data_IF_712262076029
#
_entry.id   IF_712262076029
#
_cell.length_a   1.000
_cell.length_b   1.000
_cell.length_c   1.000
_cell.angle_alpha   90.00
_cell.angle_beta   90.00
_cell.angle_gamma   90.00
#
_symmetry.space_group_name_H-M   'P 1'
#
loop_
_entity.id
_entity.type
_entity.pdbx_description
1 polymer ?
#
# COMPACT_ATOMS: atom_id res chain seq x y z
N UNK A 1 1.74 0.87 -0.78
CA UNK A 1 2.50 -0.54 0.48
C UNK A 1 3.14 0.13 1.77
N UNK A 2 3.42 0.08 2.36
CA UNK A 2 3.73 0.41 3.94
C UNK A 2 3.22 1.52 4.20
N UNK A 3 1.76 1.54 4.02
CA UNK A 3 1.07 3.07 4.41
C UNK A 3 1.57 3.95 5.02
N UNK A 4 1.59 3.72 6.65
CA UNK A 4 2.06 4.22 7.77
C UNK A 4 1.43 5.10 8.30
N UNK A 5 1.36 6.11 8.04
CA UNK A 5 0.67 7.47 8.27
C UNK A 5 -0.10 7.50 7.13
N UNK A 6 -0.49 6.79 5.97
CA UNK A 6 -1.43 6.91 5.07
C UNK A 6 -0.88 8.20 4.07
N UNK A 7 0.09 9.57 4.35
CA UNK A 7 0.46 10.55 3.94
C UNK A 7 -0.10 10.38 2.34
N UNK A 8 0.99 9.76 1.39
CA UNK A 8 0.19 9.56 -0.02
C UNK A 8 -0.56 9.01 -0.58
N UNK A 9 -1.20 8.07 -0.24
CA UNK A 9 -2.73 7.53 -0.06
C UNK A 9 -3.91 8.79 -0.10
N UNK A 10 -3.59 9.20 1.08
CA UNK A 10 -4.14 10.21 1.75
C UNK A 10 -4.85 11.26 0.19
N UNK A 11 -3.64 11.96 0.08
CA UNK A 11 -3.22 12.84 -0.53
C UNK A 11 -3.90 12.53 -2.12
N UNK A 12 -3.55 11.19 -2.91
CA UNK A 12 -4.38 10.36 -4.14
C UNK A 12 -6.00 10.68 -3.84
N UNK A 13 -6.22 10.10 -2.92
CA UNK A 13 -7.71 9.81 -2.60
C UNK A 13 -8.36 11.17 -2.69
N UNK A 14 -7.83 12.65 -1.90
CA UNK A 14 -7.96 13.79 -2.29
C UNK A 14 -7.72 14.22 -3.43
N UNK A 15 -7.18 13.83 -4.03
CA UNK A 15 -6.72 14.33 -5.76
C UNK A 15 -7.96 13.14 -6.61
N UNK A 16 -9.34 12.07 -6.13
CA UNK A 16 -9.99 11.92 -6.57
C UNK A 16 -9.75 10.58 -7.06
N UNK A 17 -8.84 10.05 -6.78
CA UNK A 17 -8.62 8.58 -6.87
C UNK A 17 -9.29 7.27 -5.94
N UNK A 18 -9.48 6.63 -6.46
CA UNK A 18 -9.75 5.06 -5.52
C UNK A 18 -8.16 4.77 -5.31
N UNK A 19 -8.54 4.37 -3.58
CA UNK A 19 -7.27 4.18 -3.08
C UNK A 19 -7.38 2.99 -2.07
N UNK A 20 -6.75 2.02 -2.01
CA UNK A 20 -6.81 1.17 -1.31
C UNK A 20 -4.83 0.83 -0.47
N UNK A 21 -5.28 1.25 1.21
CA UNK A 21 -4.21 1.67 1.46
C UNK A 21 -3.62 0.46 2.48
N UNK A 22 -2.30 0.06 2.36
CA UNK A 22 -1.84 -1.72 3.20
C UNK A 22 -1.04 -1.32 3.76
N UNK A 23 -0.91 -1.89 4.96
CA UNK A 23 0.57 -1.92 5.75
C UNK A 23 0.21 -3.48 6.38
N UNK A 24 1.70 -4.19 7.18
CA UNK A 24 1.80 -5.16 7.77
C UNK A 24 0.62 -5.69 8.68
N UNK A 25 -0.02 -6.53 8.82
CA UNK A 25 -0.85 -7.78 9.38
C UNK A 25 -0.14 -8.02 10.57
N UNK A 26 1.07 -8.04 10.87
CA UNK A 26 1.99 -7.91 12.53
C UNK A 26 2.08 -6.96 13.16
N UNK A 27 1.49 -5.48 12.40
CA UNK A 27 1.09 -4.42 12.85
C UNK A 27 0.10 -3.92 13.09
N UNK A 28 -1.14 -4.23 13.68
CA UNK A 28 -2.45 -3.90 13.70
C UNK A 28 -2.43 -2.69 13.98
N UNK A 29 -1.82 -1.85 14.85
CA UNK A 29 -1.66 -0.59 15.32
C UNK A 29 -1.61 0.41 13.52
N UNK A 30 -0.74 -0.07 13.24
CA UNK A 30 -0.37 0.62 11.70
C UNK A 30 -1.68 0.49 10.58
N UNK A 31 -2.54 -0.42 10.59
CA UNK A 31 -3.56 -0.28 10.39
C UNK A 31 -4.65 0.15 10.78
N UNK A 32 -5.04 0.80 12.09
CA UNK A 32 -5.79 1.54 12.49
C UNK A 32 -5.67 2.86 12.40
N UNK A 33 -4.18 2.91 12.58
CA UNK A 33 -3.53 4.35 12.20
C UNK A 33 -4.00 5.04 10.93
N UNK A 34 -4.25 4.20 9.83
CA UNK A 34 -4.42 4.21 8.35
C UNK A 34 -5.63 4.55 7.98
N UNK A 35 -6.35 3.87 9.29
CA UNK A 35 -8.15 4.04 9.45
C UNK A 35 -8.20 5.77 10.15
N UNK A 36 -7.92 6.05 10.87
CA UNK A 36 -7.77 7.73 11.27
C UNK A 36 -7.12 8.47 10.81
N UNK A 37 -6.25 8.20 10.19
CA UNK A 37 -5.46 8.96 8.97
C UNK A 37 -6.65 9.62 7.50
N UNK A 38 -7.68 8.44 7.42
CA UNK A 38 -8.37 8.92 6.48
C UNK A 38 -9.45 9.30 7.32
N UNK A 39 -9.87 9.29 8.33
CA UNK A 39 -10.96 9.66 9.06
C UNK A 39 -11.40 11.21 9.63
N UNK A 40 -9.97 11.57 10.31
CA UNK A 40 -9.25 12.74 10.17
C UNK A 40 -9.33 13.72 8.71
N UNK A 41 -9.05 13.33 7.72
CA UNK A 41 -8.52 13.90 6.21
C UNK A 41 -10.34 13.97 5.83
N UNK A 42 -11.25 13.42 6.37
CA UNK A 42 -12.94 13.68 5.82
C UNK A 42 -12.69 12.41 4.73
N UNK A 43 -11.96 11.56 4.18
CA UNK A 43 -12.06 10.38 3.06
C UNK A 43 -13.27 9.37 4.18
N UNK A 44 -13.83 9.15 3.18
CA UNK A 44 -14.89 7.87 3.16
C UNK A 44 -14.67 6.99 2.15
N UNK A 45 -15.06 5.19 2.79
CA UNK A 45 -15.09 4.51 2.06
C UNK A 45 -13.46 3.90 1.63
N UNK A 46 -12.74 4.05 2.00
CA UNK A 46 -11.27 3.70 1.60
C UNK A 46 -11.06 2.58 2.33
N UNK A 47 -10.59 1.29 1.55
CA UNK A 47 -10.09 0.15 1.66
C UNK A 47 -9.17 0.01 2.52
N UNK A 48 -8.91 -0.04 3.84
CA UNK A 48 -6.88 -0.59 4.29
C UNK A 48 -7.28 -2.27 4.63
N UNK A 49 -6.20 -2.70 4.38
CA UNK A 49 -6.26 -3.87 4.42
C UNK A 49 -4.92 -4.35 4.44
N UNK A 50 -4.64 -5.71 5.50
CA UNK A 50 -3.28 -5.91 6.21
C UNK A 50 -2.24 -6.65 4.84
N UNK A 51 -1.56 -6.06 5.07
CA UNK A 51 -0.58 -7.09 3.42
C UNK A 51 0.89 -7.43 3.72
N UNK A 52 1.84 -8.07 4.20
CA UNK A 52 2.97 -8.15 4.62
C UNK A 52 3.66 -8.54 3.59
N UNK A 53 4.65 -7.88 3.45
CA UNK A 53 5.83 -8.08 2.12
C UNK A 53 6.01 -9.60 1.87
N UNK A 54 6.65 -9.82 0.90
CA UNK A 54 7.07 -11.10 0.67
C UNK A 54 5.94 -12.08 0.63
N UNK A 55 4.84 -12.14 1.24
CA UNK A 55 4.02 -12.91 1.16
C UNK A 55 2.63 -12.97 0.11
N UNK A 56 2.21 -13.95 -1.13
CA UNK A 56 1.44 -14.06 -2.22
C UNK A 56 0.13 -14.27 -1.52
N UNK A 57 -0.61 -13.54 -0.38
CA UNK A 57 -1.94 -13.62 0.58
C UNK A 57 -2.85 -13.53 -0.91
N UNK A 58 -4.02 -14.09 -0.71
CA UNK A 58 -4.97 -14.08 -1.09
C UNK A 58 -5.54 -13.10 -1.28
N UNK A 59 -5.55 -11.81 -0.36
CA UNK A 59 -5.98 -10.85 -0.27
C UNK A 59 -5.15 -9.84 -1.15
N UNK A 60 -3.98 -10.26 -1.45
CA UNK A 60 -3.32 -9.44 -2.29
C UNK A 60 -3.53 -9.74 -4.05
N UNK A 61 -3.55 -11.43 -4.02
CA UNK A 61 -4.38 -11.89 -5.19
C UNK A 61 -5.55 -11.46 -5.68
N UNK A 62 -7.03 -11.07 -4.72
CA UNK A 62 -8.19 -10.65 -4.74
C UNK A 62 -8.16 -9.18 -5.22
N UNK A 63 -6.96 -8.47 -4.89
CA UNK A 63 -7.24 -7.05 -4.98
C UNK A 63 -7.74 -6.71 -6.78
N UNK A 64 -8.09 -5.14 -6.66
CA UNK A 64 -8.53 -5.71 -7.84
C UNK A 64 -7.85 -4.54 -8.84
N UNK A 65 -7.68 -4.25 -10.13
CA UNK A 65 -6.93 -3.91 -11.11
C UNK A 65 -6.87 -2.59 -10.37
N UNK A 66 -5.28 -2.16 -10.39
CA UNK A 66 -4.35 -1.51 -9.91
C UNK A 66 -3.77 -0.69 -11.06
N UNK A 67 -3.65 0.74 -10.88
CA UNK A 67 -3.34 1.66 -12.36
C UNK A 67 -1.58 2.59 -12.04
N UNK A 68 -1.88 2.66 -10.89
CA UNK A 68 -0.70 3.40 -9.58
C UNK A 68 -0.19 2.18 -8.27
N UNK A 69 1.10 2.03 -8.04
CA UNK A 69 1.66 1.30 -6.74
C UNK A 69 2.37 2.31 -6.08
N UNK A 70 1.74 2.97 -5.15
CA UNK A 70 3.03 3.60 -4.31
C UNK A 70 3.68 2.77 -3.24
N UNK A 71 4.51 3.06 -2.89
CA UNK A 71 5.85 2.97 -1.62
C UNK A 71 6.75 3.75 -1.56
N UNK A 72 6.65 4.78 -0.48
CA UNK A 72 7.19 5.69 -0.05
C UNK A 72 8.34 5.30 1.16
N UNK A 73 9.43 5.25 0.85
CA UNK A 73 10.64 5.12 1.88
C UNK A 73 10.17 3.82 2.48
N UNK A 74 10.22 2.94 0.98
CA UNK A 74 10.10 0.98 1.59
C UNK A 74 11.02 0.59 1.93
N UNK A 75 12.37 1.33 1.19
CA UNK A 75 13.44 0.44 0.97
C UNK A 75 14.83 0.77 2.00
N UNK A 76 13.99 1.32 3.03
CA UNK A 76 15.08 1.44 4.35
C UNK A 76 15.96 0.35 5.42
N UNK A 77 15.14 -1.17 5.11
CA UNK A 77 15.82 -1.80 6.10
C UNK A 77 16.04 -3.13 4.81
N UNK A 78 17.55 -3.43 4.54
CA UNK A 78 18.06 -4.12 3.80
C UNK A 78 17.56 -5.33 3.76
N UNK A 79 16.85 -6.15 4.99
CA UNK A 79 16.22 -7.32 5.12
C UNK A 79 14.86 -7.50 4.69
N UNK A 80 14.76 -6.05 4.46
CA UNK A 80 12.63 -6.04 3.88
C UNK A 80 12.83 -6.20 2.28
N UNK A 81 14.11 -5.82 1.76
CA UNK A 81 14.48 -5.66 0.32
C UNK A 81 14.09 -6.68 -1.03
N UNK A 82 14.11 -8.19 -0.18
CA UNK A 82 13.48 -9.04 -1.08
C UNK A 82 12.07 -9.59 -1.27
N UNK A 83 11.11 -9.33 -0.12
CA UNK A 83 9.85 -9.40 0.26
C UNK A 83 9.49 -7.98 -0.48
N UNK A 84 9.49 -6.98 -0.14
CA UNK A 84 9.33 -5.70 -0.99
C UNK A 84 8.83 -5.84 -2.56
N UNK A 85 10.39 -6.51 -3.04
CA UNK A 85 10.17 -6.63 -4.42
C UNK A 85 9.61 -7.90 -4.76
N UNK A 86 9.36 -8.89 -4.26
CA UNK A 86 7.95 -10.17 -4.45
C UNK A 86 6.95 -9.15 -5.17
N UNK A 87 6.49 -8.60 -3.86
CA UNK A 87 5.41 -7.96 -3.50
C UNK A 87 5.27 -7.24 -4.91
N UNK A 88 5.93 -6.17 -5.24
CA UNK A 88 6.03 -5.66 -6.18
C UNK A 88 5.96 -6.46 -7.53
N UNK A 89 6.90 -7.07 -7.67
CA UNK A 89 6.82 -7.81 -9.16
C UNK A 89 5.29 -8.80 -9.16
N UNK A 90 4.99 -9.32 -7.84
CA UNK A 90 3.72 -9.85 -7.98
C UNK A 90 2.23 -8.79 -8.53
N UNK A 91 2.15 -7.56 -7.91
CA UNK A 91 1.10 -7.06 -8.05
C UNK A 91 1.66 -6.70 -9.68
N UNK A 92 2.52 -6.14 -10.46
CA UNK A 92 2.66 -5.34 -11.79
C UNK A 92 2.70 -6.71 -13.00
N UNK A 93 3.18 -7.98 -12.50
CA UNK A 93 2.54 -8.96 -13.49
C UNK A 93 0.91 -9.14 -12.95
N UNK A 94 0.11 -9.17 -12.54
CA UNK A 94 -0.92 -9.17 -12.31
C UNK A 94 -1.71 -7.86 -12.82
N UNK A 95 -0.89 -6.21 -13.37
CA UNK A 95 -1.09 -5.39 -13.47
C UNK A 95 -0.45 -5.15 -14.65
N UNK A 96 0.08 -5.56 -15.78
CA UNK A 96 1.27 -5.33 -16.83
C UNK A 96 1.14 -3.41 -16.89
N UNK A 97 -0.07 -2.87 -17.09
CA UNK A 97 -0.15 -1.52 -17.26
C UNK A 97 0.13 -0.70 -16.27
N UNK A 98 0.51 -0.80 -14.86
CA UNK A 98 0.41 -0.08 -13.82
C UNK A 98 1.69 0.28 -13.58
N UNK A 99 1.81 1.47 -12.79
CA UNK A 99 2.96 2.23 -12.51
C UNK A 99 3.23 1.80 -11.36
N UNK A 100 4.90 1.72 -10.99
CA UNK A 100 5.07 1.51 -9.39
C UNK A 100 6.24 2.84 -9.20
N UNK A 101 5.39 3.79 -8.38
CA UNK A 101 6.26 4.96 -8.44
C UNK A 101 6.45 4.98 -6.64
N UNK A 102 7.94 4.97 -6.41
CA UNK A 102 8.82 4.42 -5.02
C UNK A 102 9.59 5.98 -4.86
N UNK A 103 9.83 6.36 -4.02
CA UNK A 103 10.84 7.59 -3.36
C UNK A 103 11.70 6.76 -2.15
N UNK A 104 12.61 7.79 -1.63
CA UNK A 104 13.88 7.38 -1.00
C UNK A 104 14.57 8.57 -0.39
N UNK A 105 14.67 8.63 0.55
CA UNK A 105 15.48 9.78 1.31
C UNK A 105 16.72 8.98 2.07
#
# INVERSE_FOLDING_TARGET
LGAGVSLPGVLAARCGAQVILTDSLDKPLCLENCKRSCDTNGLQNITVLGLSWGEVSPDLLLLPKLDIILGSDVFYDPVDFEDILVTFVCLLRKNPKAQFWTTYQ
#
